data_IF_968402849135
#
_entry.id   IF_968402849135
#
_cell.length_a   1.000
_cell.length_b   1.000
_cell.length_c   1.000
_cell.angle_alpha   90.00
_cell.angle_beta   90.00
_cell.angle_gamma   90.00
#
_symmetry.space_group_name_H-M   'P 1'
#
loop_
_entity.id
_entity.type
_entity.pdbx_description
1 polymer ?
#
# COMPACT_ATOMS: atom_id res chain seq x y z
N UNK A 1 46.54 -62.10 9.56
CA UNK A 1 47.10 -60.87 8.13
C UNK A 1 45.82 -61.47 7.29
N UNK A 2 44.82 -60.89 7.06
CA UNK A 2 43.66 -59.82 7.16
C UNK A 2 42.70 -60.47 6.86
N UNK A 3 41.37 -59.81 7.89
CA UNK A 3 39.83 -59.51 8.06
C UNK A 3 39.26 -58.58 6.96
N UNK A 4 37.88 -58.85 6.47
CA UNK A 4 37.48 -58.21 6.74
C UNK A 4 36.05 -58.34 5.64
N UNK A 5 34.78 -58.86 5.88
CA UNK A 5 33.80 -58.65 5.68
C UNK A 5 33.46 -57.58 5.21
N UNK A 6 32.55 -57.67 3.65
CA UNK A 6 32.12 -56.58 3.15
C UNK A 6 30.72 -56.63 2.85
N UNK A 7 30.42 -56.47 4.38
CA UNK A 7 28.47 -56.25 4.44
C UNK A 7 28.38 -54.98 3.34
N UNK A 8 27.86 -55.06 2.74
CA UNK A 8 27.34 -53.80 1.77
C UNK A 8 26.13 -53.76 2.63
N UNK A 9 26.36 -52.54 3.38
CA UNK A 9 25.09 -51.45 3.97
C UNK A 9 24.71 -50.52 3.29
N UNK A 10 23.66 -50.95 2.68
CA UNK A 10 22.84 -50.21 1.63
C UNK A 10 22.44 -48.94 2.59
N UNK A 11 23.02 -47.96 2.76
CA UNK A 11 22.28 -46.72 3.05
C UNK A 11 21.09 -46.54 2.33
N UNK A 12 20.13 -46.79 2.55
CA UNK A 12 18.72 -46.04 1.88
C UNK A 12 19.13 -44.65 2.85
N UNK A 13 19.40 -43.64 1.87
CA UNK A 13 19.01 -42.21 1.90
C UNK A 13 17.64 -42.35 1.73
N UNK A 14 16.91 -42.14 3.10
CA UNK A 14 15.73 -41.60 2.33
C UNK A 14 15.76 -40.38 2.24
N UNK A 15 15.67 -39.69 1.39
CA UNK A 15 15.82 -37.97 0.73
C UNK A 15 13.95 -38.00 1.22
N UNK A 16 14.12 -37.55 2.57
CA UNK A 16 13.14 -36.91 3.04
C UNK A 16 13.13 -35.72 2.17
N UNK A 17 12.14 -35.01 1.83
CA UNK A 17 11.92 -33.79 0.85
C UNK A 17 12.00 -32.87 1.55
N UNK A 18 13.43 -31.94 1.21
CA UNK A 18 13.75 -30.81 1.93
C UNK A 18 12.49 -29.83 1.39
N UNK A 19 11.43 -29.88 1.90
CA UNK A 19 10.40 -29.08 1.35
C UNK A 19 10.66 -27.87 1.60
N UNK A 20 10.90 -26.44 0.64
CA UNK A 20 11.75 -25.23 0.87
C UNK A 20 10.59 -24.39 1.79
N UNK A 21 10.88 -24.18 3.25
CA UNK A 21 9.98 -23.80 4.49
C UNK A 21 10.29 -22.31 3.86
N UNK A 22 8.97 -21.40 3.46
CA UNK A 22 9.30 -19.93 3.64
C UNK A 22 9.15 -19.86 5.08
N UNK A 23 10.15 -18.89 5.49
CA UNK A 23 10.33 -17.98 6.69
C UNK A 23 9.83 -16.80 6.63
N UNK A 24 8.44 -16.93 7.44
CA UNK A 24 7.86 -15.79 7.43
C UNK A 24 8.58 -14.57 8.25
N UNK A 25 8.96 -14.71 8.76
CA UNK A 25 10.55 -13.82 9.86
C UNK A 25 9.30 -13.67 11.40
N UNK A 26 7.85 -14.38 11.20
CA UNK A 26 7.15 -13.98 12.34
C UNK A 26 8.17 -14.33 14.04
N UNK A 27 7.91 -13.70 14.43
CA UNK A 27 8.29 -13.84 16.36
C UNK A 27 7.51 -14.23 17.46
N UNK A 28 5.77 -14.13 16.83
CA UNK A 28 4.77 -14.70 17.51
C UNK A 28 4.27 -13.69 18.54
N UNK A 29 4.93 -12.86 18.86
CA UNK A 29 4.54 -11.80 19.93
C UNK A 29 2.75 -11.80 20.00
N UNK A 30 2.45 -11.87 19.06
CA UNK A 30 0.85 -11.53 18.60
C UNK A 30 -0.28 -12.70 18.70
N UNK A 31 0.40 -14.07 19.11
CA UNK A 31 -0.23 -15.21 19.36
C UNK A 31 -1.48 -15.48 18.04
N UNK A 32 -2.35 -16.28 18.69
CA UNK A 32 -2.79 -17.06 17.24
C UNK A 32 -4.02 -15.58 17.09
N UNK A 33 -4.33 -15.58 16.12
CA UNK A 33 -5.36 -14.52 15.21
C UNK A 33 -6.66 -15.58 14.79
N UNK A 34 -7.07 -15.55 15.85
CA UNK A 34 -8.70 -15.95 15.62
C UNK A 34 -10.22 -15.97 16.13
N UNK A 35 -10.44 -14.58 15.35
CA UNK A 35 -11.56 -14.14 15.41
C UNK A 35 -12.82 -14.63 15.59
N UNK A 36 -14.04 -15.02 16.95
CA UNK A 36 -15.12 -15.56 16.61
C UNK A 36 -16.56 -14.13 15.90
N UNK A 37 -15.93 -13.29 16.03
CA UNK A 37 -17.14 -12.49 15.20
C UNK A 37 -16.41 -11.32 14.27
N UNK A 38 -17.14 -10.62 13.76
CA UNK A 38 -16.55 -9.45 13.04
C UNK A 38 -15.75 -8.16 14.15
N UNK A 39 -14.43 -8.35 13.31
CA UNK A 39 -13.39 -8.11 14.50
C UNK A 39 -12.93 -6.49 13.65
N UNK A 40 -12.72 -5.46 14.52
CA UNK A 40 -11.73 -4.08 13.80
C UNK A 40 -10.56 -4.41 14.21
N UNK A 41 -9.88 -4.43 13.77
CA UNK A 41 -7.80 -4.07 13.98
C UNK A 41 -7.92 -2.90 14.27
N UNK A 42 -7.56 -2.36 15.41
CA UNK A 42 -7.07 -1.16 15.62
C UNK A 42 -5.29 -1.19 15.24
N UNK A 43 -4.97 -0.13 14.32
CA UNK A 43 -3.25 -0.65 14.25
C UNK A 43 -2.72 0.40 14.73
N UNK A 44 -2.83 0.72 15.86
CA UNK A 44 -2.40 2.22 17.05
C UNK A 44 -1.09 1.66 17.95
N UNK A 45 -1.19 0.66 18.09
CA UNK A 45 -0.44 -0.57 18.79
C UNK A 45 0.62 -1.04 17.93
N UNK A 46 0.74 -1.34 16.46
CA UNK A 46 1.34 -1.33 15.45
C UNK A 46 2.07 -0.08 14.64
N UNK A 47 2.77 0.74 15.00
CA UNK A 47 2.89 1.85 14.06
C UNK A 47 3.60 1.50 13.03
N UNK A 48 4.48 0.25 12.57
CA UNK A 48 4.90 -0.24 10.99
C UNK A 48 3.50 -0.85 10.11
N UNK A 49 2.81 -1.30 11.11
CA UNK A 49 1.61 -2.27 10.56
C UNK A 49 1.71 -3.65 10.23
N UNK A 50 3.10 -4.05 10.91
CA UNK A 50 3.40 -5.43 10.97
C UNK A 50 2.83 -5.98 12.06
N UNK A 51 2.12 -7.21 11.87
CA UNK A 51 1.42 -8.12 12.89
C UNK A 51 2.48 -9.43 13.06
N UNK A 52 3.27 -10.25 14.39
CA UNK A 52 3.58 -11.43 13.98
C UNK A 52 2.63 -12.69 14.96
N UNK A 53 1.81 -12.99 13.95
CA UNK A 53 1.35 -13.88 14.48
C UNK A 53 1.50 -15.40 14.85
N UNK A 54 1.53 -16.29 15.72
CA UNK A 54 1.40 -18.27 15.41
C UNK A 54 0.67 -18.45 14.50
N UNK A 55 -0.89 -18.42 14.27
CA UNK A 55 -1.94 -18.84 13.11
C UNK A 55 -2.87 -17.72 12.89
N UNK A 56 -3.32 -18.15 11.64
CA UNK A 56 -4.54 -16.82 11.85
C UNK A 56 -5.65 -17.74 10.92
N UNK A 57 -6.79 -17.91 11.93
CA UNK A 57 -7.79 -18.14 11.13
C UNK A 57 -8.66 -17.44 10.89
N UNK A 58 -9.56 -16.70 10.15
CA UNK A 58 -10.53 -16.05 9.63
C UNK A 58 -12.03 -17.25 9.89
N UNK A 59 -12.66 -17.25 10.23
CA UNK A 59 -13.99 -18.19 10.25
C UNK A 59 -14.96 -17.68 9.27
N UNK A 60 -16.21 -18.43 8.33
CA UNK A 60 -16.90 -18.40 7.27
C UNK A 60 -17.32 -17.12 8.96
N UNK A 61 -18.45 -15.94 8.03
CA UNK A 61 -19.25 -14.90 7.95
C UNK A 61 -18.27 -14.23 9.13
N UNK A 62 -17.10 -14.44 9.17
CA UNK A 62 -16.75 -13.27 10.35
C UNK A 62 -15.62 -12.46 9.22
N UNK A 63 -15.45 -10.78 9.31
CA UNK A 63 -15.02 -10.20 8.42
C UNK A 63 -14.23 -9.33 9.47
N UNK A 64 -12.98 -8.96 8.67
CA UNK A 64 -11.61 -8.18 9.69
C UNK A 64 -11.62 -7.29 8.62
N UNK A 65 -11.69 -5.87 9.79
CA UNK A 65 -11.47 -4.45 9.48
C UNK A 65 -10.67 -3.89 10.12
N UNK A 66 -9.95 -2.82 9.42
CA UNK A 66 -8.60 -2.20 10.29
C UNK A 66 -9.06 -0.62 10.69
N UNK A 67 -8.69 0.01 11.75
CA UNK A 67 -8.31 1.32 11.78
C UNK A 67 -7.07 1.65 11.68
N UNK A 68 -6.63 2.41 10.26
CA UNK A 68 -5.31 2.66 10.25
C UNK A 68 -4.85 3.31 11.68
N UNK A 69 -3.07 3.38 11.43
CA UNK A 69 -2.21 3.74 12.10
C UNK A 69 -2.16 5.33 11.60
N UNK A 70 -1.34 6.15 12.73
CA UNK A 70 -0.91 7.33 12.16
C UNK A 70 -0.27 7.88 11.48
N UNK A 71 0.64 6.74 10.94
CA UNK A 71 1.34 6.34 8.91
C UNK A 71 0.30 6.01 7.96
N UNK A 72 -0.82 5.82 8.57
CA UNK A 72 -1.72 4.77 7.40
C UNK A 72 -0.92 3.81 7.05
N UNK A 73 0.06 2.96 7.15
CA UNK A 73 1.27 1.85 6.64
C UNK A 73 0.30 0.93 5.99
N UNK A 74 0.86 0.10 5.43
CA UNK A 74 0.58 -1.46 4.77
C UNK A 74 -0.03 -2.16 6.34
N UNK A 75 -0.96 -3.19 5.55
CA UNK A 75 -1.16 -4.27 6.87
C UNK A 75 -0.28 -5.44 6.35
N UNK A 76 0.86 -5.77 7.35
CA UNK A 76 1.55 -7.01 7.36
C UNK A 76 1.04 -8.15 8.39
N UNK A 77 0.96 -8.99 8.04
CA UNK A 77 0.72 -10.36 8.43
C UNK A 77 1.66 -11.37 8.47
N UNK A 78 2.54 -11.65 9.31
CA UNK A 78 3.85 -12.69 9.59
C UNK A 78 3.35 -13.88 10.58
N UNK A 79 3.03 -15.04 9.74
CA UNK A 79 2.86 -16.18 10.46
C UNK A 79 3.42 -17.20 10.51
N UNK A 80 3.47 -17.96 11.70
CA UNK A 80 4.55 -19.02 11.85
C UNK A 80 3.99 -20.22 11.81
N UNK A 81 3.07 -20.34 11.21
CA UNK A 81 2.05 -21.39 10.82
C UNK A 81 1.08 -21.24 9.66
N UNK A 82 0.21 -21.92 9.73
CA UNK A 82 -0.95 -21.77 8.45
C UNK A 82 -1.99 -20.48 8.38
N UNK A 83 -2.58 -20.23 7.51
CA UNK A 83 -3.37 -19.07 7.41
C UNK A 83 -4.70 -20.13 6.71
N UNK A 84 -5.44 -19.49 7.23
CA UNK A 84 -6.66 -20.13 6.79
C UNK A 84 -7.98 -18.87 6.62
N UNK A 85 -8.46 -18.82 5.38
CA UNK A 85 -9.63 -17.55 4.97
C UNK A 85 -10.13 -18.21 5.06
N UNK A 86 -11.32 -18.07 5.56
CA UNK A 86 -13.51 -19.03 5.66
C UNK A 86 -14.18 -17.72 5.40
N UNK A 87 -13.59 -16.48 6.13
CA UNK A 87 -14.39 -15.22 6.29
C UNK A 87 -14.06 -14.24 5.36
N UNK A 88 -13.73 -13.03 5.35
CA UNK A 88 -13.46 -11.60 4.74
C UNK A 88 -12.38 -11.05 5.31
N UNK A 89 -11.09 -10.77 4.87
CA UNK A 89 -10.55 -9.89 5.42
C UNK A 89 -10.69 -8.25 4.68
N UNK A 90 -10.68 -7.23 4.79
CA UNK A 90 -10.86 -5.95 4.10
C UNK A 90 -10.24 -5.05 4.54
N UNK A 91 -9.21 -4.17 3.03
CA UNK A 91 -8.36 -3.35 3.38
C UNK A 91 -8.84 -2.53 2.70
N UNK A 92 -9.96 -2.19 2.16
CA UNK A 92 -10.32 -0.99 0.69
C UNK A 92 -10.74 -0.11 1.32
N UNK A 93 -10.48 0.64 0.22
CA UNK A 93 -10.46 2.84 0.27
C UNK A 93 -11.97 2.71 0.45
N UNK A 94 -12.43 3.81 0.95
CA UNK A 94 -14.07 4.44 1.62
C UNK A 94 -14.14 5.07 0.34
N UNK A 95 -15.56 4.82 0.07
CA UNK A 95 -16.34 5.75 -1.12
C UNK A 95 -16.42 7.21 -0.22
N UNK A 96 -15.88 8.79 -1.74
CA UNK A 96 -16.27 9.73 -0.99
C UNK A 96 -17.97 9.55 -0.21
N UNK A 97 -18.06 10.37 0.29
CA UNK A 97 -19.16 10.53 1.44
C UNK A 97 -20.70 11.06 0.31
N UNK A 98 -21.85 10.98 0.29
CA UNK A 98 -22.74 11.44 -0.61
C UNK A 98 -23.08 13.25 -0.35
N UNK A 99 -23.27 13.35 -1.30
CA UNK A 99 -23.77 15.11 -1.54
C UNK A 99 -24.77 15.92 -0.44
N UNK A 100 -25.33 14.92 0.24
CA UNK A 100 -26.21 15.46 1.35
C UNK A 100 -25.82 16.16 2.63
N UNK A 101 -24.18 16.41 3.08
CA UNK A 101 -23.74 16.47 4.48
C UNK A 101 -22.97 17.95 4.51
N UNK A 102 -21.83 17.89 2.91
CA UNK A 102 -21.52 19.37 3.50
C UNK A 102 -21.05 20.06 1.94
N UNK A 103 -21.20 21.38 1.97
CA UNK A 103 -21.41 22.24 0.49
C UNK A 103 -20.11 22.07 -0.18
N UNK A 104 -19.43 20.99 0.50
CA UNK A 104 -17.98 20.41 -0.94
C UNK A 104 -17.56 19.02 -0.07
N UNK A 105 -17.80 18.50 -1.03
CA UNK A 105 -17.68 16.79 -1.03
C UNK A 105 -16.56 16.62 -0.20
N UNK A 106 -16.21 16.00 0.87
CA UNK A 106 -14.61 15.36 1.07
C UNK A 106 -14.58 14.10 -0.06
N UNK A 107 -13.49 14.00 0.16
CA UNK A 107 -12.89 12.84 -0.61
C UNK A 107 -12.87 11.49 0.66
N UNK A 108 -13.08 10.23 -0.08
CA UNK A 108 -12.98 9.05 0.46
C UNK A 108 -11.77 9.18 1.15
N UNK A 109 -11.88 8.59 2.36
CA UNK A 109 -10.33 8.08 2.92
C UNK A 109 -10.11 6.64 2.68
N UNK A 110 -8.84 6.76 2.64
CA UNK A 110 -7.57 5.85 1.65
C UNK A 110 -7.86 4.50 2.69
N UNK A 111 -7.89 2.75 2.26
CA UNK A 111 -7.50 1.75 3.24
C UNK A 111 -5.97 1.69 3.88
N UNK A 112 -5.98 1.00 4.89
CA UNK A 112 -4.16 0.95 5.05
C UNK A 112 -3.85 1.00 3.93
N UNK A 113 -2.36 1.77 4.12
CA UNK A 113 -1.53 1.70 3.19
C UNK A 113 -1.89 2.62 1.66
N UNK A 114 -2.83 2.82 1.81
CA UNK A 114 -4.08 3.35 0.35
C UNK A 114 -4.06 5.09 0.48
N UNK A 115 -4.47 5.67 -0.42
CA UNK A 115 -4.45 7.17 -0.38
C UNK A 115 -5.58 7.77 -0.16
N UNK A 116 -6.16 8.74 -0.05
CA UNK A 116 -7.52 9.86 0.35
C UNK A 116 -7.55 10.18 -1.39
N UNK A 117 -9.02 10.09 -1.26
CA UNK A 117 -9.56 10.56 -2.21
C UNK A 117 -9.32 12.18 -2.22
N UNK A 118 -9.56 13.12 -3.31
CA UNK A 118 -9.37 14.45 -3.69
C UNK A 118 -11.25 14.67 -3.24
N UNK A 119 -11.11 16.36 -2.48
CA UNK A 119 -12.17 17.36 -2.01
C UNK A 119 -12.61 17.94 -3.21
N UNK A 120 -13.98 18.12 -3.21
CA UNK A 120 -14.62 18.92 -3.98
C UNK A 120 -14.80 20.24 -4.07
N UNK A 121 -15.22 20.80 -4.54
CA UNK A 121 -15.59 22.02 -4.94
C UNK A 121 -15.15 23.50 -5.67
N UNK A 122 -15.34 24.65 -5.89
CA UNK A 122 -14.29 25.92 -6.08
C UNK A 122 -13.06 25.58 -6.59
N UNK A 123 -12.71 25.01 -5.27
CA UNK A 123 -11.03 24.95 -5.28
C UNK A 123 -11.08 22.93 -4.79
N UNK A 124 -10.90 22.48 -5.70
CA UNK A 124 -11.46 21.16 -5.66
C UNK A 124 -10.01 20.60 -5.79
N UNK A 125 -9.48 19.52 -4.97
CA UNK A 125 -8.14 18.95 -4.90
C UNK A 125 -8.40 17.67 -5.77
N UNK A 126 -7.09 17.34 -6.49
CA UNK A 126 -6.96 16.12 -6.89
C UNK A 126 -6.62 14.75 -5.63
N UNK A 127 -6.60 13.71 -6.03
CA UNK A 127 -6.92 12.52 -4.91
C UNK A 127 -5.11 12.23 -5.01
N UNK A 128 -4.95 12.07 -3.11
CA UNK A 128 -3.73 11.89 -2.97
C UNK A 128 -3.28 10.34 -3.31
N UNK A 129 -1.55 10.10 -3.47
CA UNK A 129 -0.84 8.93 -3.66
C UNK A 129 0.16 9.35 -4.91
N UNK A 130 1.24 8.64 -5.90
CA UNK A 130 1.46 8.80 -7.04
C UNK A 130 0.97 8.68 -8.03
N UNK A 131 0.15 8.12 -8.18
CA UNK A 131 -1.04 8.06 -9.34
C UNK A 131 -2.47 9.16 -8.55
N UNK A 132 -2.68 9.74 -7.73
CA UNK A 132 -3.63 10.64 -7.83
C UNK A 132 -4.43 10.83 -8.36
N UNK A 133 -5.80 10.77 -8.49
CA UNK A 133 -6.51 11.49 -9.99
C UNK A 133 -6.81 12.63 -10.16
N UNK A 134 -6.37 13.58 -11.25
CA UNK A 134 -6.70 15.04 -11.01
C UNK A 134 -7.86 15.61 -11.13
N UNK A 135 -8.10 17.00 -10.58
CA UNK A 135 -9.74 17.54 -10.44
C UNK A 135 -9.77 18.48 -11.27
N UNK A 136 -11.20 17.96 -12.24
CA UNK A 136 -11.52 18.95 -12.88
C UNK A 136 -13.08 18.81 -12.67
N UNK A 137 -13.71 19.05 -13.89
CA UNK A 137 -15.20 19.54 -13.95
C UNK A 137 -15.96 17.89 -13.28
N UNK A 138 -15.46 17.11 -13.95
CA UNK A 138 -15.51 16.03 -12.90
C UNK A 138 -13.70 15.01 -13.08
N UNK A 139 -13.96 14.49 -12.16
CA UNK A 139 -12.59 13.92 -11.34
C UNK A 139 -12.31 12.94 -11.79
N UNK A 140 -10.57 13.00 -12.44
CA UNK A 140 -10.29 11.78 -12.75
C UNK A 140 -10.26 10.65 -11.84
N UNK A 141 -10.38 9.38 -12.02
CA UNK A 141 -10.18 8.31 -11.49
C UNK A 141 -8.36 8.25 -11.01
N UNK A 142 -8.42 7.39 -9.70
CA UNK A 142 -6.96 7.41 -9.22
C UNK A 142 -6.40 6.13 -10.25
N UNK A 143 -4.67 5.94 -10.34
CA UNK A 143 -4.18 5.29 -10.76
C UNK A 143 -3.42 4.41 -9.60
N UNK A 144 -3.18 3.28 -9.78
CA UNK A 144 -2.30 2.47 -9.17
C UNK A 144 -0.88 2.32 -9.33
N UNK A 145 -0.33 2.75 -8.15
CA UNK A 145 1.41 2.74 -9.05
C UNK A 145 2.08 1.71 -7.84
N UNK A 146 2.57 1.00 -7.91
CA UNK A 146 3.46 -0.50 -7.94
C UNK A 146 3.94 -1.12 -8.84
N UNK A 147 5.36 -1.82 -8.25
CA UNK A 147 5.97 -2.56 -9.03
C UNK A 147 5.37 -4.17 -9.21
N UNK A 148 5.87 -5.08 -10.06
CA UNK A 148 5.10 -6.36 -9.92
C UNK A 148 5.40 -6.84 -9.15
N UNK A 149 6.42 -6.93 -8.25
CA UNK A 149 7.27 -7.44 -6.91
C UNK A 149 6.27 -7.03 -5.56
N UNK A 150 5.57 -6.01 -5.64
CA UNK A 150 4.60 -5.56 -4.99
C UNK A 150 6.04 -5.21 -3.56
N UNK A 151 7.22 -4.66 -3.88
CA UNK A 151 8.04 -4.38 -2.95
C UNK A 151 8.92 -2.98 -3.64
N UNK A 152 8.42 -2.01 -2.53
CA UNK A 152 7.68 -2.02 -1.38
C UNK A 152 6.42 -1.81 -1.66
N UNK A 153 5.38 -2.51 -0.33
CA UNK A 153 4.31 -2.65 -0.79
C UNK A 153 3.48 -1.24 -0.61
N UNK A 154 2.48 -1.38 -1.56
CA UNK A 154 2.33 0.01 -1.41
C UNK A 154 0.42 0.32 -1.86
N UNK A 155 -0.50 1.09 -1.55
CA UNK A 155 -1.72 1.09 -1.72
C UNK A 155 -2.03 1.40 -2.73
N UNK A 156 -3.72 1.60 -3.23
CA UNK A 156 -4.01 2.95 -4.43
C UNK A 156 -3.80 3.89 -3.90
N UNK A 157 -3.65 4.70 -5.46
CA UNK A 157 -3.99 5.93 -5.08
C UNK A 157 -5.58 6.65 -5.36
N UNK A 158 -5.97 7.54 -4.55
CA UNK A 158 -7.59 8.09 -4.25
C UNK A 158 -7.71 8.97 -6.02
N UNK A 159 -8.86 9.06 -6.13
CA UNK A 159 -9.45 9.61 -7.34
C UNK A 159 -9.62 11.57 -6.81
N UNK A 160 -9.58 11.74 -8.10
CA UNK A 160 -10.13 13.59 -7.84
C UNK A 160 -11.39 14.10 -7.38
N UNK A 161 -11.20 14.77 -6.86
CA UNK A 161 -12.54 15.52 -6.66
C UNK A 161 -13.22 16.95 -7.81
N UNK A 162 -14.28 17.14 -7.89
CA UNK A 162 -15.04 17.67 -8.97
C UNK A 162 -14.74 19.33 -8.75
N UNK A 163 -14.27 20.37 -9.70
CA UNK A 163 -14.45 21.72 -9.78
C UNK A 163 -15.34 22.73 -9.28
N UNK A 164 -16.84 22.03 -9.83
CA UNK A 164 -17.71 22.76 -10.30
C UNK A 164 -18.95 22.79 -8.91
N UNK A 165 -18.63 24.22 -8.23
CA UNK A 165 -20.02 25.16 -7.62
C UNK A 165 -19.91 23.98 -6.42
N UNK A 166 -21.26 24.28 -5.20
CA UNK A 166 -21.54 23.83 -4.71
C UNK A 166 -22.19 22.48 -4.62
N UNK A 167 -21.82 22.31 -5.86
CA UNK A 167 -22.61 20.72 -6.32
C UNK A 167 -21.53 19.73 -6.39
N UNK A 168 -20.62 19.60 -6.50
CA UNK A 168 -19.44 18.96 -6.77
C UNK A 168 -19.43 17.28 -5.78
N UNK A 169 -19.06 16.46 -6.53
CA UNK A 169 -18.78 14.96 -5.89
C UNK A 169 -17.05 15.32 -5.22
N UNK A 170 -16.86 14.74 -3.92
CA UNK A 170 -15.39 14.24 -3.37
C UNK A 170 -14.54 12.75 -4.34
N UNK A 171 -13.71 12.73 -4.64
CA UNK A 171 -13.25 11.87 -5.36
C UNK A 171 -12.80 10.42 -4.10
N UNK A 172 -13.17 9.03 -4.35
CA UNK A 172 -13.07 7.94 -3.67
C UNK A 172 -11.69 7.35 -3.04
N UNK A 173 -11.46 7.05 -2.14
CA UNK A 173 -10.02 6.76 -1.72
C UNK A 173 -9.67 4.89 -2.50
N UNK A 174 -8.35 5.24 -1.96
CA UNK A 174 -7.52 4.54 -3.03
C UNK A 174 -7.51 2.70 -1.90
N UNK A 175 -7.55 2.10 -2.45
CA UNK A 175 -7.37 0.64 -2.00
C UNK A 175 -6.41 0.28 -0.75
N UNK A 176 -6.22 0.01 0.38
CA UNK A 176 -5.24 -0.46 1.37
C UNK A 176 -4.64 -1.74 0.49
N UNK A 177 -3.42 -1.80 1.79
CA UNK A 177 -2.17 -3.03 0.87
C UNK A 177 -2.39 -4.08 2.03
N UNK A 178 -1.91 -5.08 1.50
CA UNK A 178 -2.06 -6.19 2.45
C UNK A 178 -0.87 -7.41 2.00
N UNK A 179 -0.18 -7.38 2.98
CA UNK A 179 0.74 -8.58 2.88
C UNK A 179 0.64 -9.60 3.87
N UNK A 180 0.64 -11.30 3.61
CA UNK A 180 0.44 -12.01 4.52
C UNK A 180 1.43 -13.29 3.55
N UNK A 181 2.20 -13.59 4.86
CA UNK A 181 3.77 -14.50 4.77
C UNK A 181 3.51 -15.35 5.67
N UNK A 182 3.03 -17.27 5.35
CA UNK A 182 3.17 -17.60 6.34
C UNK A 182 4.38 -18.66 6.01
N UNK A 183 4.65 -19.40 7.31
CA UNK A 183 5.62 -20.03 6.93
C UNK A 183 5.20 -21.35 6.64
N UNK A 184 3.79 -21.91 6.80
CA UNK A 184 2.70 -22.81 6.39
C UNK A 184 2.15 -22.73 5.13
N UNK A 185 0.89 -22.77 4.88
CA UNK A 185 0.22 -22.61 3.77
C UNK A 185 -0.67 -21.48 4.62
N UNK A 186 -0.81 -21.08 3.05
CA UNK A 186 -2.17 -19.87 2.96
C UNK A 186 -3.77 -20.64 2.24
N UNK A 187 -4.61 -20.83 3.03
CA UNK A 187 -5.83 -21.65 2.70
C UNK A 187 -6.86 -20.44 2.26
N UNK A 188 -7.57 -20.98 1.68
CA UNK A 188 -9.03 -19.84 1.14
C UNK A 188 -9.78 -21.78 1.02
N UNK A 189 -10.81 -20.99 1.81
CA UNK A 189 -12.00 -22.08 2.27
C UNK A 189 -13.81 -21.34 2.17
N UNK A 190 -13.69 -20.47 0.94
CA UNK A 190 -14.48 -19.44 -0.01
C UNK A 190 -14.69 -18.03 0.87
N UNK A 191 -13.71 -18.04 1.42
CA UNK A 191 -13.35 -16.64 1.93
C UNK A 191 -12.43 -15.48 1.08
N UNK A 192 -12.51 -14.72 1.43
CA UNK A 192 -12.19 -13.37 0.27
C UNK A 192 -10.93 -11.87 0.85
N UNK A 193 -10.37 -11.90 -0.05
CA UNK A 193 -9.40 -10.70 0.47
C UNK A 193 -9.79 -9.21 -0.42
N UNK A 194 -10.11 -7.90 0.30
CA UNK A 194 -10.08 -6.80 -0.14
C UNK A 194 -9.21 -5.79 -0.22
N UNK A 195 -9.11 -5.32 -1.36
CA UNK A 195 -8.21 -3.87 -1.48
C UNK A 195 -8.77 -3.30 -2.51
N UNK A 196 -10.18 -3.09 -2.45
CA UNK A 196 -10.59 -2.34 -3.62
C UNK A 196 -10.52 -0.96 -3.17
N UNK A 197 -10.28 0.03 -4.17
CA UNK A 197 -10.81 1.26 -4.65
C UNK A 197 -12.27 1.81 -4.41
N UNK A 198 -12.11 2.83 -3.23
CA UNK A 198 -13.58 3.61 -2.91
C UNK A 198 -14.37 4.33 -4.28
N UNK A 199 -15.39 4.45 -4.57
CA UNK A 199 -16.43 4.97 -5.54
C UNK A 199 -16.25 6.49 -5.26
N UNK A 200 -16.33 7.47 -6.22
CA UNK A 200 -16.24 9.11 -6.46
C UNK A 200 -17.86 9.05 -5.66
N UNK A 201 -17.99 10.30 -5.33
CA UNK A 201 -19.45 10.64 -4.71
C UNK A 201 -20.19 10.75 -6.15
N UNK A 202 -21.26 10.33 -5.75
CA UNK A 202 -22.85 10.28 -6.38
C UNK A 202 -23.19 11.79 -7.39
N UNK A 203 -22.54 12.81 -7.79
CA UNK A 203 -23.71 13.78 -8.21
C UNK A 203 -23.20 13.94 -9.86
N UNK A 204 -24.30 15.22 -10.14
CA UNK A 204 -24.08 15.67 -11.86
C UNK A 204 -22.59 16.17 -11.75
N UNK A 205 -21.95 16.21 -10.92
CA UNK A 205 -20.77 16.62 -11.30
C UNK A 205 -19.07 15.75 -10.34
N UNK A 206 -19.19 14.44 -10.57
CA UNK A 206 -18.86 13.36 -9.56
C UNK A 206 -17.49 13.44 -9.68
N UNK A 207 -17.24 13.05 -8.14
CA UNK A 207 -15.64 12.82 -8.52
C UNK A 207 -14.97 11.21 -8.99
N UNK A 208 -13.94 11.11 -9.21
CA UNK A 208 -13.30 10.01 -9.99
C UNK A 208 -12.87 8.70 -9.08
N UNK A 209 -13.35 7.88 -9.01
CA UNK A 209 -12.76 6.36 -8.19
C UNK A 209 -11.42 6.34 -7.85
N UNK A 210 -11.33 6.06 -6.57
CA UNK A 210 -9.77 5.84 -6.55
C UNK A 210 -9.22 3.96 -6.62
N UNK A 211 -7.99 4.51 -7.21
CA UNK A 211 -7.65 2.83 -7.62
C UNK A 211 -7.77 1.76 -6.77
N UNK A 212 -7.97 0.76 -6.81
CA UNK A 212 -7.60 -0.72 -6.01
C UNK A 212 -6.09 -0.66 -5.23
N UNK A 213 -5.93 -1.24 -4.60
CA UNK A 213 -4.77 -1.06 -3.67
C UNK A 213 -3.72 -2.61 -4.09
N UNK A 214 -2.61 -3.18 -3.09
CA UNK A 214 -2.16 -4.45 -3.25
C UNK A 214 -2.72 -5.39 -2.40
N UNK A 215 -2.39 -6.55 -3.13
CA UNK A 215 -2.60 -8.14 -2.48
C UNK A 215 -1.02 -8.95 -2.33
N UNK A 216 -0.77 -9.24 -1.38
CA UNK A 216 0.75 -10.00 -1.71
C UNK A 216 1.01 -11.07 -1.08
N UNK A 217 0.47 -12.53 -1.14
CA UNK A 217 0.76 -13.71 -0.40
C UNK A 217 1.92 -14.51 -0.55
N UNK A 218 2.26 -14.65 0.36
CA UNK A 218 4.11 -15.54 0.20
C UNK A 218 3.80 -16.69 1.53
N UNK A 219 4.23 -17.91 0.90
CA UNK A 219 3.78 -19.25 1.42
C UNK A 219 4.02 -20.27 0.78
N UNK A 220 4.36 -21.20 1.15
CA UNK A 220 4.94 -22.31 0.37
C UNK A 220 3.98 -23.18 -0.86
N UNK A 221 2.87 -23.67 -0.45
CA UNK A 221 1.78 -23.71 -0.80
C UNK A 221 0.33 -22.82 -0.75
N UNK A 222 -0.31 -22.09 -1.64
CA UNK A 222 -1.52 -21.51 -2.13
C UNK A 222 -2.57 -22.12 -2.36
N UNK A 223 -3.86 -22.56 -1.93
CA UNK A 223 -4.96 -23.44 -1.48
C UNK A 223 -6.44 -23.32 -2.06
N UNK A 224 -7.06 -23.96 -2.48
CA UNK A 224 -8.37 -24.20 -1.74
C UNK A 224 -9.05 -22.77 -2.97
N UNK A 225 -10.59 -22.75 -2.85
CA UNK A 225 -11.26 -21.92 -3.30
C UNK A 225 -11.50 -20.30 -2.39
N UNK A 226 -11.89 -19.25 -3.20
CA UNK A 226 -11.86 -18.03 -2.75
C UNK A 226 -12.36 -16.61 -3.58
N UNK A 227 -12.50 -15.80 -3.46
CA UNK A 227 -11.54 -14.48 -4.29
C UNK A 227 -11.01 -13.51 -3.66
N UNK A 228 -10.36 -12.95 -4.26
CA UNK A 228 -9.72 -11.67 -4.19
C UNK A 228 -9.61 -10.40 -4.96
N UNK A 229 -9.61 -9.52 -4.37
CA UNK A 229 -10.46 -8.39 -5.65
C UNK A 229 -9.71 -6.88 -4.94
N UNK A 230 -8.95 -6.51 -5.85
CA UNK A 230 -8.26 -4.98 -6.16
C UNK A 230 -8.64 -4.54 -7.16
N UNK A 231 -10.22 -4.94 -7.46
CA UNK A 231 -10.32 -3.21 -8.66
C UNK A 231 -10.65 -2.01 -7.91
N UNK A 232 -10.42 -0.89 -8.90
CA UNK A 232 -10.62 0.46 -8.75
C UNK A 232 -12.32 0.48 -8.51
N UNK A 233 -12.60 1.90 -7.90
CA UNK A 233 -13.48 2.02 -7.33
C UNK A 233 -14.41 2.88 -8.73
N UNK A 234 -15.51 3.16 -8.93
CA UNK A 234 -16.40 3.94 -9.73
C UNK A 234 -16.64 5.20 -9.74
N UNK A 235 -16.45 5.66 -10.76
CA UNK A 235 -16.68 7.19 -11.00
C UNK A 235 -18.27 7.22 -10.27
N UNK A 236 -18.84 8.28 -9.65
CA UNK A 236 -20.62 8.80 -9.87
C UNK A 236 -21.14 8.20 -10.76
N UNK A 237 -20.68 8.95 -11.82
CA UNK A 237 -21.22 9.11 -13.59
C UNK A 237 -20.27 9.10 -14.52
N UNK A 238 -19.97 8.39 -15.29
CA UNK A 238 -19.01 8.67 -16.45
C UNK A 238 -18.06 7.79 -16.33
N UNK A 239 -17.04 7.84 -17.10
CA UNK A 239 -15.60 6.65 -17.21
C UNK A 239 -14.57 7.06 -16.27
N UNK A 240 -14.69 8.10 -15.73
CA UNK A 240 -13.79 8.26 -14.44
C UNK A 240 -13.21 7.36 -13.18
N UNK A 241 -13.10 5.48 -13.82
CA UNK A 241 -12.81 4.84 -13.05
C UNK A 241 -11.53 4.74 -12.10
N UNK A 242 -10.96 4.28 -11.58
CA UNK A 242 -10.11 4.13 -10.41
C UNK A 242 -9.20 3.15 -11.68
N UNK A 243 -8.04 2.86 -11.54
CA UNK A 243 -7.56 1.62 -11.97
C UNK A 243 -7.57 0.26 -10.97
N UNK A 244 -7.49 -0.63 -11.66
CA UNK A 244 -7.38 -2.48 -10.74
C UNK A 244 -6.19 -1.48 -10.40
N UNK A 245 -5.84 -2.29 -8.69
CA UNK A 245 -4.58 -2.56 -8.28
C UNK A 245 -4.18 -3.91 -8.73
N UNK A 246 -3.21 -4.69 -7.51
CA UNK A 246 -2.42 -5.73 -8.21
C UNK A 246 -2.59 -6.65 -6.80
N UNK A 247 -2.57 -7.94 -7.62
CA UNK A 247 -2.02 -9.10 -6.92
C UNK A 247 -0.69 -9.96 -7.38
N UNK A 248 0.04 -10.38 -5.96
CA UNK A 248 1.31 -11.24 -6.47
C UNK A 248 1.08 -12.19 -5.23
N UNK A 249 1.34 -13.71 -6.29
CA UNK A 249 1.97 -14.94 -5.52
C UNK A 249 3.14 -15.04 -5.30
N UNK A 250 4.05 -15.32 -3.77
CA UNK A 250 5.12 -15.85 -4.34
C UNK A 250 5.00 -16.95 -3.51
N UNK A 251 4.67 -18.38 -4.20
CA UNK A 251 4.50 -19.79 -3.78
C UNK A 251 5.38 -20.51 -5.01
N UNK A 252 5.90 -22.01 -4.57
CA UNK A 252 5.84 -22.96 -5.61
C UNK A 252 4.84 -23.57 -5.83
N UNK A 253 3.47 -23.98 -5.13
CA UNK A 253 2.52 -24.36 -5.63
C UNK A 253 1.36 -23.62 -5.18
N UNK A 254 0.57 -23.53 -6.56
CA UNK A 254 -1.04 -22.60 -6.15
C UNK A 254 -1.96 -23.44 -6.86
N UNK A 255 -2.61 -23.79 -6.29
CA UNK A 255 -4.08 -24.47 -6.69
C UNK A 255 -5.39 -23.92 -5.84
N UNK A 256 -5.61 -22.67 -5.96
CA UNK A 256 -6.60 -21.64 -5.75
C UNK A 256 -7.53 -21.86 -6.94
N UNK A 257 -8.92 -22.71 -6.55
CA UNK A 257 -10.08 -22.56 -7.28
C UNK A 257 -10.82 -20.99 -6.97
N UNK A 258 -10.49 -20.24 -7.83
CA UNK A 258 -10.97 -18.65 -7.49
C UNK A 258 -11.08 -17.69 -8.60
N UNK A 259 -11.56 -16.21 -7.97
CA UNK A 259 -11.66 -15.11 -8.84
C UNK A 259 -10.82 -14.65 -8.28
N UNK A 260 -9.61 -14.25 -9.42
CA UNK A 260 -8.50 -12.47 -8.60
C UNK A 260 -9.28 -11.63 -9.80
N UNK A 261 -9.50 -10.77 -9.26
CA UNK A 261 -9.77 -9.47 -10.19
C UNK A 261 -8.85 -7.97 -9.91
N UNK A 262 -7.98 -8.19 -10.89
CA UNK A 262 -7.05 -7.22 -11.17
C UNK A 262 -5.86 -7.34 -11.43
N UNK A 263 -4.68 -6.80 -11.72
CA UNK A 263 -3.50 -6.79 -12.15
C UNK A 263 -2.86 -8.46 -11.26
N UNK A 264 -2.59 -9.68 -11.88
CA UNK A 264 -2.01 -10.43 -11.31
C UNK A 264 -0.41 -10.65 -11.72
N UNK A 265 -0.58 -11.11 -10.84
CA UNK A 265 1.66 -11.79 -10.93
C UNK A 265 1.82 -12.86 -10.54
N UNK A 266 2.81 -13.63 -10.55
CA UNK A 266 3.66 -14.65 -9.96
C UNK A 266 4.82 -14.98 -9.66
N UNK A 267 5.65 -15.70 -8.82
CA UNK A 267 7.33 -15.92 -8.51
C UNK A 267 7.19 -16.52 -7.37
N UNK A 268 8.68 -16.64 -6.85
CA UNK A 268 9.04 -17.60 -6.01
C UNK A 268 9.72 -16.62 -5.14
N UNK A 269 10.01 -14.99 -5.01
CA UNK A 269 10.81 -14.52 -4.62
C UNK A 269 10.12 -14.23 -2.71
N UNK A 270 10.64 -14.93 -2.18
CA UNK A 270 10.19 -15.23 -0.61
C UNK A 270 10.81 -13.86 0.28
N UNK A 271 11.01 -13.05 -0.43
CA UNK A 271 11.70 -12.03 0.27
C UNK A 271 10.59 -10.68 0.74
N UNK A 272 10.32 -11.57 1.89
CA UNK A 272 9.52 -10.85 3.09
C UNK A 272 10.50 -9.72 3.56
N UNK A 273 10.23 -8.69 3.57
CA UNK A 273 10.58 -7.18 3.67
C UNK A 273 10.24 -6.76 5.31
N UNK A 274 10.21 -6.82 6.55
CA UNK A 274 9.71 -5.94 7.72
C UNK A 274 11.00 -5.31 8.39
N UNK A 275 11.38 -4.41 8.34
CA UNK A 275 11.44 -3.74 9.20
C UNK A 275 13.47 -3.33 9.90
N UNK A 276 14.05 -3.97 8.87
CA UNK A 276 15.89 -3.58 8.80
C UNK A 276 16.36 -3.56 7.78
N UNK A 277 16.29 -2.69 6.49
CA UNK A 277 17.05 -3.24 5.50
C UNK A 277 16.18 -2.82 4.01
N UNK A 278 15.15 -1.87 4.59
CA UNK A 278 14.03 -1.79 3.39
C UNK A 278 14.34 -0.82 2.80
N UNK A 279 14.33 -1.17 1.00
CA UNK A 279 13.87 0.22 0.59
C UNK A 279 12.87 1.19 0.91
N UNK A 280 13.70 2.61 1.37
CA UNK A 280 13.16 3.56 2.32
C UNK A 280 13.60 4.70 1.68
N UNK A 281 12.23 5.92 1.13
CA UNK A 281 12.53 7.37 1.06
C UNK A 281 11.75 7.68 2.15
N UNK A 282 12.58 8.68 2.65
CA UNK A 282 11.83 9.54 3.51
C UNK A 282 11.77 11.13 3.59
N UNK A 283 11.11 11.67 3.55
CA UNK A 283 11.16 13.52 3.17
C UNK A 283 11.92 13.96 4.43
N UNK A 284 13.34 14.24 4.52
CA UNK A 284 14.05 14.55 6.09
C UNK A 284 13.57 15.90 6.37
N UNK A 285 13.50 16.74 5.41
CA UNK A 285 13.71 18.47 5.33
C UNK A 285 13.44 18.91 4.12
N UNK A 286 12.22 19.94 4.77
CA UNK A 286 11.90 20.91 3.14
C UNK A 286 12.19 22.29 3.54
N UNK A 287 13.23 22.98 2.65
CA UNK A 287 13.51 24.32 3.15
C UNK A 287 14.29 24.61 4.23
N UNK A 288 15.06 23.57 4.80
CA UNK A 288 15.56 23.04 6.21
C UNK A 288 15.17 23.57 6.91
N UNK A 289 13.61 23.12 7.03
CA UNK A 289 12.85 22.96 7.94
C UNK A 289 12.44 21.23 8.41
N UNK A 290 13.11 20.53 9.75
CA UNK A 290 12.81 19.10 9.57
C UNK A 290 11.35 18.76 9.59
N UNK A 291 10.99 17.43 8.51
CA UNK A 291 9.97 16.88 8.88
C UNK A 291 9.78 16.00 9.60
N UNK A 292 8.52 16.27 10.41
CA UNK A 292 8.92 14.83 11.55
C UNK A 292 8.43 13.91 11.25
N UNK A 293 8.87 12.89 11.53
CA UNK A 293 9.21 11.00 11.09
C UNK A 293 8.12 11.04 12.00
N UNK A 294 6.87 9.58 12.23
CA UNK A 294 6.32 9.62 10.66
C UNK A 294 5.28 10.72 10.77
N UNK A 295 5.37 11.13 9.07
CA UNK A 295 4.96 12.75 8.59
C UNK A 295 3.40 12.40 8.94
N UNK A 296 2.12 13.43 9.25
CA UNK A 296 0.63 13.04 9.62
C UNK A 296 -0.24 12.97 8.52
N UNK A 297 0.71 13.87 7.17
CA UNK A 297 -0.42 13.75 6.08
C UNK A 297 -1.18 14.61 6.36
N UNK A 298 -1.80 15.21 7.23
CA UNK A 298 -2.99 16.08 7.99
C UNK A 298 -2.46 17.76 6.93
N UNK A 299 -3.20 18.32 6.25
CA UNK A 299 -3.35 19.45 5.81
C UNK A 299 -3.46 20.61 7.02
N UNK A 300 -4.19 20.08 7.64
CA UNK A 300 -4.76 20.58 8.68
C UNK A 300 -3.82 21.11 10.02
N UNK A 301 -2.56 20.17 10.26
CA UNK A 301 -1.68 20.79 11.34
C UNK A 301 -0.34 19.82 10.50
N UNK A 302 -0.20 20.60 9.60
CA UNK A 302 1.32 20.23 8.74
C UNK A 302 2.69 19.46 9.12
N UNK A 303 2.98 19.11 8.59
CA UNK A 303 4.58 18.01 8.72
C UNK A 303 5.53 19.27 8.87
N UNK A 304 5.12 19.87 7.98
CA UNK A 304 6.36 21.03 8.12
C UNK A 304 5.73 22.53 7.62
N UNK A 305 6.20 23.70 8.28
CA UNK A 305 5.96 24.69 7.71
C UNK A 305 6.57 25.99 7.02
N UNK A 306 6.61 26.16 5.93
CA UNK A 306 7.60 27.22 4.75
C UNK A 306 7.41 28.35 5.39
N UNK A 307 8.85 29.30 4.96
CA UNK A 307 8.54 30.96 5.63
C UNK A 307 7.77 31.74 4.26
N UNK A 308 6.84 32.05 3.90
CA UNK A 308 6.37 32.70 2.98
C UNK A 308 7.52 33.29 1.95
N UNK A 309 8.28 34.04 2.89
CA UNK A 309 9.24 34.97 2.29
C UNK A 309 10.54 34.12 1.49
N UNK A 310 10.86 32.71 1.67
CA UNK A 310 11.65 31.43 1.25
C UNK A 310 11.61 31.73 -0.12
N UNK A 311 12.73 31.80 -0.95
CA UNK A 311 13.09 31.98 -2.12
C UNK A 311 13.01 30.53 -2.44
N UNK A 312 11.95 30.58 -4.53
CA UNK A 312 12.45 29.17 -4.92
C UNK A 312 13.53 29.35 -5.83
N UNK A 313 14.05 28.19 -6.10
CA UNK A 313 13.72 26.89 -5.65
C UNK A 313 14.39 26.47 -4.39
N UNK A 314 13.13 25.73 -3.71
CA UNK A 314 13.63 25.03 -2.18
C UNK A 314 14.29 23.61 -2.67
N UNK A 315 15.09 24.12 -1.49
CA UNK A 315 15.70 22.13 -1.07
C UNK A 315 14.80 21.67 -0.68
N UNK A 316 14.25 19.81 -1.40
CA UNK A 316 13.92 18.86 -0.24
C UNK A 316 15.12 17.99 -0.09
N UNK A 317 15.11 17.93 0.99
CA UNK A 317 15.99 16.39 1.27
C UNK A 317 15.62 15.07 1.88
N UNK A 318 15.58 13.98 0.53
CA UNK A 318 15.05 12.93 0.95
C UNK A 318 16.30 11.84 1.46
N UNK A 319 16.26 11.39 2.31
CA UNK A 319 16.67 10.16 3.07
C UNK A 319 16.28 8.87 2.19
N UNK A 320 17.22 8.21 1.83
CA UNK A 320 17.15 6.96 1.28
C UNK A 320 17.64 5.71 1.65
N UNK A 321 17.11 4.81 2.70
CA UNK A 321 17.22 3.68 3.00
C UNK A 321 17.51 2.47 1.82
N UNK A 322 19.06 1.82 2.37
CA UNK A 322 19.63 0.52 1.05
C UNK A 322 18.88 0.92 -0.58
N UNK A 323 19.01 1.70 -0.44
CA UNK A 323 19.10 2.32 -2.05
C UNK A 323 20.42 1.97 -2.88
N UNK A 324 20.84 1.83 -4.22
CA UNK A 324 21.82 1.90 -4.68
C UNK A 324 22.11 3.60 -5.06
N UNK A 325 22.97 4.01 -4.56
CA UNK A 325 23.96 5.25 -5.05
C UNK A 325 23.63 5.46 -6.48
N UNK A 326 23.37 6.79 -6.77
CA UNK A 326 23.02 7.33 -7.56
C UNK A 326 22.02 7.27 -8.62
N UNK A 327 20.92 6.57 -7.83
CA UNK A 327 19.55 5.93 -7.89
C UNK A 327 18.82 7.78 -8.43
N UNK A 328 17.86 7.96 -9.38
CA UNK A 328 17.26 9.05 -9.38
C UNK A 328 15.99 9.05 -8.55
N UNK A 329 16.34 9.67 -7.79
CA UNK A 329 15.02 10.37 -7.02
C UNK A 329 14.23 11.18 -7.43
N UNK A 330 13.16 11.44 -7.58
CA UNK A 330 11.67 12.40 -8.32
C UNK A 330 11.00 12.75 -6.77
N UNK A 331 10.75 14.24 -6.66
CA UNK A 331 10.15 14.39 -5.62
C UNK A 331 8.65 14.95 -6.42
N UNK A 332 7.51 15.17 -5.50
CA UNK A 332 6.29 15.53 -6.63
C UNK A 332 5.82 16.32 -5.02
N UNK A 333 5.48 17.70 -5.87
CA UNK A 333 4.62 18.11 -4.83
C UNK A 333 3.40 18.96 -5.68
N UNK A 334 2.29 18.17 -4.69
CA UNK A 334 1.00 18.38 -4.87
C UNK A 334 0.10 19.16 -3.87
N UNK A 335 0.32 20.75 -4.81
CA UNK A 335 -0.50 21.74 -4.29
C UNK A 335 -1.92 21.44 -3.64
N UNK A 336 -1.71 21.51 -2.69
CA UNK A 336 -4.14 21.68 -2.19
C UNK A 336 -4.22 22.54 -3.12
N UNK A 337 -4.03 23.54 -3.84
CA UNK A 337 -4.78 23.86 -5.17
C UNK A 337 -3.79 23.67 -6.39
N UNK A 338 -4.25 23.95 -7.72
CA UNK A 338 -3.39 23.69 -9.04
C UNK A 338 -2.56 22.68 -9.37
N UNK A 339 -2.04 22.24 -10.16
CA UNK A 339 -0.83 21.06 -10.71
C UNK A 339 -0.28 21.02 -10.02
N UNK A 340 0.11 19.31 -9.89
CA UNK A 340 1.49 18.94 -9.21
C UNK A 340 2.55 19.74 -10.04
N UNK A 341 3.55 19.36 -9.15
CA UNK A 341 5.03 19.77 -9.84
C UNK A 341 5.91 18.93 -9.34
N UNK A 342 7.45 18.56 -9.96
CA UNK A 342 7.77 17.77 -9.64
C UNK A 342 9.49 18.14 -10.10
N UNK A 343 10.33 17.70 -9.56
CA UNK A 343 12.12 17.91 -9.87
C UNK A 343 12.31 16.49 -8.75
N UNK A 344 13.71 16.29 -9.97
CA UNK A 344 14.76 15.21 -9.56
C UNK A 344 15.88 15.49 -9.47
N UNK A 345 16.52 14.56 -8.54
CA UNK A 345 18.00 14.46 -7.86
C UNK A 345 18.24 12.87 -7.61
N UNK A 346 20.03 12.97 -7.29
CA UNK A 346 20.35 11.72 -7.14
C UNK A 346 20.64 11.66 -5.60
N UNK A 347 20.47 10.63 -4.91
CA UNK A 347 20.90 9.77 -3.75
C UNK A 347 22.44 9.26 -3.56
N UNK A 348 23.45 10.83 -4.08
CA UNK A 348 24.37 10.93 -4.09
C UNK A 348 25.72 11.15 -3.31
N UNK A 349 25.23 11.17 -1.59
CA UNK A 349 25.60 11.63 -0.62
C UNK A 349 25.32 10.31 0.45
N UNK A 350 26.43 9.63 1.25
CA UNK A 350 26.23 8.58 2.05
C UNK A 350 26.75 6.81 1.29
N UNK A 351 25.46 6.39 1.83
CA UNK A 351 26.34 4.29 1.47
C UNK A 351 24.96 4.07 1.33
N UNK A 352 25.06 2.78 0.80
CA UNK A 352 23.95 2.27 0.06
C UNK A 352 22.95 1.91 1.29
N UNK A 353 23.65 1.70 2.55
CA UNK A 353 22.20 1.46 3.46
C UNK A 353 21.70 2.67 4.04
N UNK A 354 22.37 3.96 3.64
CA UNK A 354 21.99 5.30 4.54
C UNK A 354 22.46 6.17 3.47
N UNK A 355 21.73 6.77 2.49
CA UNK A 355 21.95 8.04 1.58
C UNK A 355 20.89 8.76 1.47
N UNK A 356 21.46 10.45 0.94
CA UNK A 356 20.49 11.24 1.03
C UNK A 356 20.52 11.92 -0.29
N UNK A 357 19.64 12.43 -1.34
CA UNK A 357 19.16 13.36 -2.37
C UNK A 357 19.12 14.70 -1.93
N UNK A 358 19.63 15.63 -2.79
CA UNK A 358 18.89 17.03 -2.52
C UNK A 358 18.45 17.45 -3.45
N UNK A 359 16.89 17.49 -3.62
CA UNK A 359 16.48 18.06 -5.20
C UNK A 359 15.79 19.46 -4.87
N UNK A 360 15.80 20.37 -5.82
CA UNK A 360 15.90 22.02 -6.21
C UNK A 360 14.50 21.79 -6.69
N UNK A 361 13.31 22.02 -5.47
CA UNK A 361 11.92 22.40 -6.50
C UNK A 361 11.50 23.70 -6.50
N UNK A 362 10.69 23.97 -7.74
CA UNK A 362 9.76 25.73 -7.01
C UNK A 362 8.62 24.84 -6.72
N UNK A 363 8.38 25.38 -5.44
CA UNK A 363 7.11 25.16 -4.54
C UNK A 363 5.82 25.92 -4.11
N UNK A 364 4.70 25.56 -5.22
CA UNK A 364 3.65 26.77 -5.15
C UNK A 364 3.40 27.00 -3.80
N UNK A 365 2.82 28.44 -3.65
CA UNK A 365 2.47 28.73 -2.19
C UNK A 365 1.12 28.16 -1.87
N UNK A 366 1.15 28.17 -1.18
CA UNK A 366 0.01 27.05 0.30
C UNK A 366 0.36 25.48 0.50
N UNK A 367 -0.61 25.18 1.64
CA UNK A 367 -0.66 23.42 2.07
C UNK A 367 -0.12 22.94 1.24
N UNK A 368 -0.01 21.79 0.58
CA UNK A 368 0.24 20.55 -0.23
C UNK A 368 0.80 19.42 0.56
N UNK A 369 1.26 18.30 -0.45
CA UNK A 369 1.49 17.23 -0.31
C UNK A 369 3.12 16.98 -0.95
N UNK A 370 3.50 16.21 -0.01
CA UNK A 370 5.14 15.97 -0.73
C UNK A 370 5.45 14.69 -0.64
N UNK A 371 5.94 14.17 -1.82
CA UNK A 371 5.67 12.82 -1.79
C UNK A 371 7.52 12.60 -2.60
N UNK A 372 8.40 11.38 -2.73
CA UNK A 372 9.22 11.19 -3.37
C UNK A 372 9.59 9.75 -3.91
N UNK A 373 9.30 9.35 -5.54
CA UNK A 373 9.95 8.15 -5.61
C UNK A 373 10.94 7.89 -6.43
N UNK A 374 11.35 6.51 -6.22
CA UNK A 374 12.72 6.06 -7.07
C UNK A 374 12.27 5.16 -7.98
N UNK A 375 13.17 5.82 -9.24
CA UNK A 375 13.23 4.70 -10.26
C UNK A 375 14.39 4.28 -10.53
N UNK A 376 14.04 2.32 -10.38
CA UNK A 376 15.45 1.37 -10.35
C UNK A 376 15.60 1.49 -11.49
N UNK A 377 15.93 2.10 -12.43
CA UNK A 377 16.82 1.83 -14.06
C UNK A 377 17.08 0.09 -14.11
N UNK A 378 16.21 -0.41 -15.24
CA UNK A 378 16.48 -1.75 -15.97
C UNK A 378 16.09 -1.09 -17.74
#
# INVERSE_FOLDING_TARGET
MNPKLLQAMAVLLACWGAHAQVNSGSNGSDGAFNPTTNTVINMADHPDGIYHYTSVNIPSNVTVTFIPNANNTPVVWLVQSNVVISGTVDVSGQNAPPYSDVRYGLGGQGGPGGFRGGNAGITASAGYGPGGGAAGATGQGGTFVGNEFLVPLIGGSGGGGSTISSYGGGGGGGGGALLIAASGTIQFNGGSLYARGGSGSLSTYPGGGGSGGAIRLVATRITGWGSINVRGGSSGYGPSYGSSGRVRFDTYEYELAGNVQGDFSQGAQFVILPSAGQFALTIASVGGVPVAAPPSGVLSTPDAVLSAQQNNPIPVVVHCSNLPLDTLITVHVRPARGAEVSATGRNNSGTFASSTATILINIPRGGGWIYATAATGN
#
